data_IF_552180994686
#
_entry.id   IF_552180994686
#
_cell.length_a   1.000
_cell.length_b   1.000
_cell.length_c   1.000
_cell.angle_alpha   90.00
_cell.angle_beta   90.00
_cell.angle_gamma   90.00
#
_symmetry.space_group_name_H-M   'P 1'
#
loop_
_entity.id
_entity.type
_entity.pdbx_description
1 polymer ?
#
# COMPACT_ATOMS: atom_id res chain seq x y z
N UNK A 1 -4.64 -11.52 -24.47
CA UNK A 1 -4.23 -10.26 -24.65
C UNK A 1 -3.08 -10.15 -24.20
N UNK A 2 -1.97 -9.18 -25.34
CA UNK A 2 -0.78 -9.05 -24.71
C UNK A 2 -0.52 -7.47 -23.68
N UNK A 3 0.14 -7.10 -23.21
CA UNK A 3 -0.05 -6.29 -22.12
C UNK A 3 0.89 -5.74 -21.55
N UNK A 4 1.12 -4.22 -21.70
CA UNK A 4 2.37 -3.64 -21.34
C UNK A 4 2.39 -2.93 -20.03
N UNK A 5 2.74 -3.02 -18.84
CA UNK A 5 2.30 -2.68 -17.79
C UNK A 5 3.79 -1.78 -17.42
N UNK A 6 3.29 -0.31 -17.16
CA UNK A 6 4.52 0.97 -16.57
C UNK A 6 4.57 1.13 -15.08
N UNK A 7 5.52 0.30 -14.85
CA UNK A 7 5.93 1.34 -13.10
C UNK A 7 7.11 2.07 -12.79
N UNK A 8 7.51 2.11 -11.94
CA UNK A 8 8.63 3.03 -11.50
C UNK A 8 9.44 1.72 -10.53
N UNK A 9 8.83 0.79 -10.19
CA UNK A 9 9.73 0.13 -10.15
C UNK A 9 9.42 -1.44 -10.21
N UNK A 10 9.82 -2.82 -10.16
CA UNK A 10 9.00 -3.80 -9.79
C UNK A 10 9.48 -4.57 -8.50
N UNK A 11 8.76 -5.60 -8.35
CA UNK A 11 8.62 -6.35 -7.29
C UNK A 11 9.70 -7.01 -6.09
N UNK A 12 11.01 -7.10 -7.55
CA UNK A 12 11.97 -7.11 -6.90
C UNK A 12 12.74 -6.09 -6.37
N UNK A 13 12.38 -5.06 -5.95
CA UNK A 13 13.08 -3.85 -5.76
C UNK A 13 13.12 -4.02 -4.61
N UNK A 14 14.33 -4.29 -3.50
CA UNK A 14 14.35 -3.92 -1.95
C UNK A 14 13.46 -2.62 -1.64
N UNK A 15 12.74 -1.45 -2.67
CA UNK A 15 12.29 -0.61 -1.80
C UNK A 15 10.85 -0.71 -2.49
N UNK A 16 10.71 -2.05 -2.91
CA UNK A 16 8.98 -2.33 -3.81
C UNK A 16 8.07 -2.78 -2.12
N UNK A 17 7.08 -1.99 -2.64
CA UNK A 17 5.86 -1.85 -0.99
C UNK A 17 4.37 -2.13 -2.00
N UNK A 18 3.68 -1.89 -1.42
CA UNK A 18 2.22 -2.39 -1.81
C UNK A 18 1.60 -1.98 -3.39
N UNK A 19 2.10 -1.17 -3.98
CA UNK A 19 2.07 -1.26 -5.55
C UNK A 19 2.74 -2.41 -6.32
N UNK A 20 3.66 -2.73 -5.83
CA UNK A 20 4.62 -3.96 -6.74
C UNK A 20 4.18 -4.52 -6.15
N UNK A 21 3.84 -5.29 -4.73
CA UNK A 21 2.85 -6.36 -4.58
C UNK A 21 1.83 -6.77 -5.12
N UNK A 22 1.15 -5.46 -5.02
CA UNK A 22 -0.45 -5.61 -6.11
C UNK A 22 0.14 -6.02 -8.04
N UNK A 23 1.09 -5.22 -8.46
CA UNK A 23 1.52 -5.67 -9.14
C UNK A 23 1.93 -7.41 -9.69
N UNK A 24 2.53 -7.77 -8.91
CA UNK A 24 2.91 -9.00 -8.50
C UNK A 24 2.06 -9.74 -8.65
N UNK A 25 1.01 -9.69 -7.78
CA UNK A 25 -0.45 -10.65 -7.09
C UNK A 25 -0.97 -10.74 -8.15
N UNK A 26 -1.60 -9.46 -8.86
CA UNK A 26 -2.49 -9.42 -10.08
C UNK A 26 -2.29 -10.02 -11.10
N UNK A 27 -0.95 -9.27 -11.64
CA UNK A 27 -0.42 -9.71 -13.32
C UNK A 27 0.17 -11.47 -13.06
N UNK A 28 0.48 -11.71 -12.52
CA UNK A 28 1.15 -12.90 -11.95
C UNK A 28 -0.15 -13.63 -12.27
N UNK A 29 -1.54 -13.88 -11.69
CA UNK A 29 -2.45 -14.49 -12.29
C UNK A 29 -3.10 -14.39 -13.44
N UNK A 30 -3.06 -13.34 -14.19
CA UNK A 30 -3.19 -13.03 -15.13
C UNK A 30 -2.47 -13.45 -15.73
N UNK A 31 -1.13 -13.58 -16.25
CA UNK A 31 -0.06 -14.88 -16.63
C UNK A 31 -0.59 -16.12 -16.40
N UNK A 32 -1.05 -16.93 -15.55
CA UNK A 32 -1.19 -17.75 -15.34
C UNK A 32 -2.95 -18.06 -16.05
N UNK A 33 -3.47 -17.02 -16.78
CA UNK A 33 -4.79 -17.45 -17.36
C UNK A 33 -4.42 -17.33 -18.68
N UNK A 34 -3.22 -17.48 -19.27
CA UNK A 34 -2.76 -17.77 -20.82
C UNK A 34 -2.61 -16.31 -21.25
N UNK A 35 -2.50 -15.24 -20.76
CA UNK A 35 -2.15 -13.63 -21.02
C UNK A 35 -0.59 -13.49 -21.27
N UNK A 36 -0.49 -12.80 -22.06
CA UNK A 36 0.86 -12.09 -21.85
C UNK A 36 1.46 -10.86 -20.85
N UNK A 37 2.69 -10.94 -19.76
CA UNK A 37 2.38 -9.65 -19.67
C UNK A 37 3.83 -8.98 -19.47
N UNK A 38 4.46 -8.19 -19.99
CA UNK A 38 5.63 -7.19 -20.00
C UNK A 38 5.18 -5.73 -19.16
N UNK A 39 6.49 -5.89 -17.66
CA UNK A 39 6.90 -4.54 -17.09
C UNK A 39 7.84 -4.08 -17.84
N UNK A 40 7.48 -2.70 -17.72
CA UNK A 40 9.07 -1.50 -18.00
C UNK A 40 8.94 -0.97 -16.67
N UNK A 41 10.34 -0.86 -16.25
CA UNK A 41 10.69 -0.46 -14.88
C UNK A 41 12.01 0.18 -14.40
N UNK A 42 11.99 1.56 -13.65
CA UNK A 42 13.33 1.63 -13.42
C UNK A 42 14.05 0.49 -12.72
N UNK A 43 15.37 0.79 -12.98
CA UNK A 43 16.63 -0.15 -12.74
C UNK A 43 17.16 0.52 -11.63
N UNK A 44 18.11 -0.30 -10.56
CA UNK A 44 18.82 -0.46 -9.61
C UNK A 44 19.84 -1.20 -9.55
N UNK A 45 20.85 -0.92 -8.56
CA UNK A 45 22.24 -1.37 -8.51
C UNK A 45 22.50 -2.91 -8.97
N UNK A 46 23.43 -3.40 -9.78
CA UNK A 46 23.57 -4.68 -9.62
C UNK A 46 22.58 -5.61 -9.79
N UNK A 47 21.60 -4.84 -10.66
CA UNK A 47 19.78 -5.44 -11.45
C UNK A 47 20.37 -5.73 -12.85
N UNK A 48 19.85 -7.40 -13.21
CA UNK A 48 20.00 -7.62 -14.57
C UNK A 48 18.84 -6.59 -15.42
N UNK A 49 19.20 -5.80 -16.76
CA UNK A 49 18.19 -5.09 -17.54
C UNK A 49 17.20 -5.62 -17.71
N UNK A 50 17.32 -7.17 -18.09
CA UNK A 50 15.61 -7.97 -18.42
C UNK A 50 15.83 -9.23 -17.18
N UNK A 51 14.81 -9.84 -16.55
CA UNK A 51 14.18 -10.35 -16.06
C UNK A 51 13.23 -11.53 -16.37
N UNK A 52 12.87 -12.52 -15.95
CA UNK A 52 11.19 -13.27 -15.80
C UNK A 52 10.96 -13.27 -14.17
N UNK A 53 9.85 -12.72 -14.10
CA UNK A 53 9.64 -13.55 -12.58
C UNK A 53 8.16 -13.73 -12.48
N UNK A 54 7.44 -14.83 -12.33
CA UNK A 54 6.28 -15.36 -11.54
C UNK A 54 5.40 -15.34 -13.05
N UNK A 55 6.30 -15.61 -14.60
CA UNK A 55 5.97 -15.05 -16.22
C UNK A 55 5.60 -13.95 -16.35
N UNK A 56 6.33 -12.77 -16.00
CA UNK A 56 6.37 -11.31 -16.49
C UNK A 56 7.72 -11.45 -17.03
N UNK A 57 7.72 -10.50 -17.91
CA UNK A 57 8.68 -10.58 -18.69
C UNK A 57 9.29 -9.38 -18.48
N UNK A 58 10.38 -8.58 -17.27
CA UNK A 58 10.65 -7.46 -16.78
C UNK A 58 12.11 -6.57 -17.50
N UNK A 59 11.73 -5.60 -17.80
CA UNK A 59 12.67 -4.46 -18.87
C UNK A 59 12.67 -3.69 -18.16
N UNK A 60 14.00 -3.44 -17.59
CA UNK A 60 14.96 -2.05 -16.45
C UNK A 60 15.19 -0.61 -17.42
N UNK A 61 14.88 0.00 -17.33
CA UNK A 61 15.91 1.23 -18.02
C UNK A 61 16.01 2.39 -16.91
N UNK A 62 17.03 3.10 -16.85
CA UNK A 62 17.12 3.80 -16.39
C UNK A 62 17.77 3.62 -14.78
N UNK A 63 17.59 5.13 -14.02
CA UNK A 63 17.32 4.95 -12.34
C UNK A 63 15.95 5.17 -12.01
N UNK A 64 15.38 5.02 -10.96
CA UNK A 64 14.52 5.72 -9.97
C UNK A 64 14.41 7.70 -10.95
N UNK A 65 15.61 7.93 -11.15
CA UNK A 65 15.22 9.39 -11.35
C UNK A 65 15.26 10.18 -12.91
N UNK A 66 16.19 8.80 -13.54
CA UNK A 66 16.16 8.60 -15.09
C UNK A 66 14.84 7.98 -16.21
N UNK A 67 13.92 7.63 -15.27
CA UNK A 67 13.02 6.56 -15.62
C UNK A 67 12.19 7.40 -16.76
N UNK A 68 11.72 8.41 -16.02
CA UNK A 68 10.56 8.97 -16.37
C UNK A 68 11.01 9.46 -18.24
N UNK A 69 12.00 10.31 -18.58
CA UNK A 69 12.44 10.55 -19.65
C UNK A 69 13.00 9.37 -20.50
N UNK A 70 13.38 8.63 -19.86
CA UNK A 70 14.19 6.97 -20.30
C UNK A 70 12.39 6.32 -21.42
N UNK A 71 11.80 5.92 -19.80
CA UNK A 71 10.63 4.86 -20.44
C UNK A 71 9.78 5.39 -21.92
N UNK A 72 9.85 6.13 -22.46
CA UNK A 72 9.04 6.33 -23.58
C UNK A 72 10.13 6.19 -24.89
N UNK A 73 11.29 6.58 -24.76
CA UNK A 73 12.61 6.14 -25.60
C UNK A 73 12.65 4.69 -25.79
N UNK A 74 12.45 4.12 -24.41
CA UNK A 74 12.37 2.31 -24.70
C UNK A 74 11.52 1.98 -25.20
N UNK A 75 9.93 1.81 -25.03
CA UNK A 75 9.90 1.63 -25.66
C UNK A 75 8.99 1.79 -27.35
N UNK A 76 9.49 3.39 -27.64
CA UNK A 76 9.55 3.34 -28.68
C UNK A 76 10.67 2.75 -29.70
N UNK A 77 11.58 2.33 -28.95
CA UNK A 77 12.79 1.73 -30.05
C UNK A 77 12.84 -0.22 -29.64
N UNK A 78 12.02 -0.57 -28.65
CA UNK A 78 12.52 -1.96 -28.18
C UNK A 78 11.00 -2.58 -27.96
N UNK A 79 9.82 -2.26 -27.82
CA UNK A 79 8.45 -2.20 -27.16
C UNK A 79 7.59 -2.34 -28.25
N UNK A 80 7.51 -0.63 -28.65
CA UNK A 80 6.23 -0.51 -30.08
C UNK A 80 5.99 -1.49 -30.45
N UNK A 81 6.86 -2.44 -31.39
CA UNK A 81 6.71 -3.02 -32.50
C UNK A 81 6.00 -4.82 -32.10
N UNK A 82 6.12 -4.86 -30.23
CA UNK A 82 5.32 -6.09 -29.81
C UNK A 82 4.11 -5.97 -29.79
N UNK A 83 3.14 -4.78 -30.16
CA UNK A 83 1.56 -5.01 -30.52
C UNK A 83 1.04 -5.50 -29.33
N UNK A 84 1.00 -4.74 -28.09
CA UNK A 84 0.39 -4.48 -27.34
C UNK A 84 -0.88 -4.41 -27.51
N UNK A 85 -1.88 -4.86 -26.41
CA UNK A 85 -3.34 -4.89 -27.39
C UNK A 85 -3.72 -3.78 -26.36
N UNK A 86 -3.01 -3.67 -25.12
CA UNK A 86 -3.37 -2.61 -24.02
C UNK A 86 -1.93 -2.05 -23.21
N UNK A 87 -1.78 -0.66 -23.15
CA UNK A 87 -0.68 -0.05 -22.01
C UNK A 87 -1.63 -0.18 -21.02
N UNK A 88 -0.80 -0.29 -19.17
CA UNK A 88 -1.50 0.14 -18.48
C UNK A 88 -0.06 0.89 -17.80
N UNK A 89 -0.52 2.45 -17.41
CA UNK A 89 0.47 3.17 -16.67
C UNK A 89 0.14 3.06 -15.25
N UNK A 90 0.66 2.67 -14.15
CA UNK A 90 0.86 2.64 -12.78
C UNK A 90 1.27 4.32 -12.70
N UNK A 91 0.13 4.72 -12.19
CA UNK A 91 0.50 6.17 -11.54
C UNK A 91 0.57 6.57 -10.30
N UNK A 92 1.67 5.87 -9.25
CA UNK A 92 2.18 6.17 -8.21
C UNK A 92 3.57 6.63 -8.02
N UNK A 93 3.64 7.74 -8.63
CA UNK A 93 4.82 8.73 -8.22
C UNK A 93 4.90 9.71 -9.53
N UNK A 94 5.52 10.17 -10.37
CA UNK A 94 4.99 11.26 -11.28
C UNK A 94 4.57 10.25 -12.74
N UNK A 95 3.55 11.25 -13.71
CA UNK A 95 3.33 10.65 -14.72
C UNK A 95 4.00 10.78 -15.56
N UNK A 96 4.05 9.33 -16.35
CA UNK A 96 4.92 9.16 -17.61
C UNK A 96 3.98 10.06 -18.62
N UNK A 97 2.67 10.80 -18.22
CA UNK A 97 1.63 11.04 -19.48
C UNK A 97 1.63 10.20 -21.02
N UNK A 98 1.24 9.15 -20.76
CA UNK A 98 1.19 8.12 -21.32
C UNK A 98 -0.01 8.22 -23.02
N UNK A 99 -0.72 8.89 -22.45
CA UNK A 99 -2.12 9.41 -23.45
C UNK A 99 -1.08 10.40 -24.58
N UNK A 100 0.09 11.10 -24.64
CA UNK A 100 1.04 11.53 -24.97
C UNK A 100 1.73 10.84 -26.46
N UNK A 101 1.69 9.35 -26.03
CA UNK A 101 2.45 8.14 -26.40
C UNK A 101 0.99 7.25 -27.86
N UNK A 102 1.75 6.64 -28.38
CA UNK A 102 1.44 5.89 -29.49
C UNK A 102 1.15 4.68 -29.27
N UNK A 103 -0.04 4.67 -28.20
CA UNK A 103 -0.41 3.19 -27.69
C UNK A 103 -2.35 2.99 -28.06
N UNK A 104 -2.56 1.78 -28.65
CA UNK A 104 -3.46 1.54 -28.89
C UNK A 104 -4.72 1.75 -28.02
N UNK A 105 -4.13 1.20 -26.86
CA UNK A 105 -5.29 1.08 -25.85
C UNK A 105 -4.52 1.58 -24.37
N UNK A 106 -5.74 2.18 -23.55
CA UNK A 106 -4.19 2.68 -22.32
C UNK A 106 -5.39 2.55 -21.05
N UNK A 107 -4.74 2.36 -20.17
CA UNK A 107 -5.67 2.69 -18.46
C UNK A 107 -4.43 2.73 -18.07
N UNK A 108 -4.84 3.47 -16.68
CA UNK A 108 -4.62 4.59 -15.72
C UNK A 108 -4.74 3.79 -14.54
N UNK A 109 -3.55 2.98 -14.12
CA UNK A 109 -3.71 2.23 -12.58
C UNK A 109 -3.56 3.45 -11.48
N UNK A 110 -4.02 3.67 -10.32
CA UNK A 110 -4.23 4.20 -8.86
C UNK A 110 -3.84 3.99 -7.74
N UNK A 111 -3.00 3.77 -7.15
CA UNK A 111 -2.73 3.70 -5.95
C UNK A 111 -3.26 4.38 -4.65
N UNK A 112 -2.21 5.65 -5.44
CA UNK A 112 -2.57 6.89 -4.72
C UNK A 112 -2.08 7.91 -4.95
N UNK A 113 -2.38 9.63 -4.96
CA UNK A 113 -1.77 10.53 -5.71
C UNK A 113 -1.20 11.51 -4.45
N UNK A 114 0.30 11.70 -4.33
CA UNK A 114 0.24 12.51 -3.06
C UNK A 114 0.01 13.78 -2.96
N UNK A 115 -0.37 14.28 -4.26
CA UNK A 115 -1.18 15.82 -3.94
C UNK A 115 -0.16 16.83 -3.08
N UNK A 116 -0.75 17.07 -1.59
CA UNK A 116 -0.05 18.53 -1.02
C UNK A 116 0.82 17.53 0.40
N UNK A 117 0.70 15.92 0.39
CA UNK A 117 1.43 15.10 1.13
C UNK A 117 3.03 14.90 1.08
N UNK A 118 3.19 15.42 -0.07
CA UNK A 118 4.14 15.05 -0.43
C UNK A 118 5.26 16.41 0.03
N UNK A 119 5.19 17.45 0.41
CA UNK A 119 5.78 18.28 1.11
C UNK A 119 6.13 17.98 2.43
N UNK A 120 5.58 16.71 2.82
CA UNK A 120 6.36 16.20 4.20
C UNK A 120 7.27 15.24 3.80
N UNK A 121 7.44 14.69 3.21
CA UNK A 121 8.05 13.49 2.40
C UNK A 121 9.65 14.06 1.70
N UNK A 122 9.49 14.80 0.86
CA UNK A 122 11.06 15.56 0.11
C UNK A 122 10.93 16.95 0.35
N UNK A 123 12.10 17.18 -0.10
CA UNK A 123 12.35 18.59 -0.21
C UNK A 123 11.61 19.56 -0.36
N UNK A 124 11.62 20.64 -0.66
CA UNK A 124 10.50 21.49 -1.25
C UNK A 124 10.59 21.65 -2.56
N UNK A 125 11.74 21.82 -3.73
CA UNK A 125 11.89 21.94 -4.94
C UNK A 125 11.09 20.62 -5.33
N UNK A 126 11.80 19.69 -4.80
CA UNK A 126 11.12 18.36 -5.73
C UNK A 126 10.01 18.06 -4.82
N UNK A 127 9.37 18.05 -4.19
CA UNK A 127 7.97 18.32 -3.45
C UNK A 127 6.57 19.01 -4.72
N UNK A 128 7.34 20.18 -5.16
CA UNK A 128 6.65 20.60 -5.82
C UNK A 128 6.71 20.56 -7.27
N UNK A 129 8.24 20.19 -7.70
CA UNK A 129 7.73 19.35 -8.79
C UNK A 129 7.21 17.93 -8.98
N UNK A 130 6.93 17.05 -7.83
CA UNK A 130 6.14 15.78 -7.74
C UNK A 130 3.84 16.78 -7.93
N UNK A 131 4.62 17.46 -7.63
CA UNK A 131 3.25 18.21 -7.05
C UNK A 131 2.56 18.86 -8.30
N UNK A 132 3.28 19.80 -8.92
CA UNK A 132 2.99 20.27 -10.15
C UNK A 132 3.17 19.09 -11.38
N UNK A 133 3.80 17.87 -11.37
CA UNK A 133 3.53 16.59 -12.30
C UNK A 133 2.23 15.98 -12.34
N UNK A 134 1.42 16.88 -11.33
CA UNK A 134 -0.14 15.52 -11.18
C UNK A 134 -1.09 16.99 -11.66
N UNK A 135 -0.41 18.07 -11.58
CA UNK A 135 -2.07 18.91 -11.89
C UNK A 135 -2.67 18.85 -13.35
N UNK A 136 -1.89 18.62 -14.32
CA UNK A 136 -2.22 18.43 -15.55
C UNK A 136 -2.98 16.91 -15.70
N UNK A 137 -3.10 15.82 -15.13
CA UNK A 137 -3.86 14.86 -15.30
C UNK A 137 -5.60 14.96 -15.68
N UNK A 138 -6.43 15.72 -15.12
CA UNK A 138 -7.43 15.65 -15.22
C UNK A 138 -7.68 16.38 -16.70
N UNK A 139 -6.49 16.94 -17.26
CA UNK A 139 -6.91 17.70 -18.42
C UNK A 139 -6.02 16.30 -19.74
N UNK A 140 -5.27 15.80 -19.54
CA UNK A 140 -4.13 14.49 -19.97
C UNK A 140 -5.06 13.42 -19.99
N UNK A 141 -5.48 13.12 -19.12
CA UNK A 141 -6.05 11.49 -18.78
C UNK A 141 -7.48 11.56 -18.95
N UNK A 142 -8.38 12.65 -18.94
CA UNK A 142 -10.17 12.70 -19.28
C UNK A 142 -10.71 11.66 -19.94
N UNK A 143 -9.42 11.47 -21.40
CA UNK A 143 -10.21 10.27 -22.04
C UNK A 143 -9.65 8.53 -21.71
N UNK A 144 -8.88 8.59 -20.63
CA UNK A 144 -8.35 7.33 -20.12
C UNK A 144 -8.84 7.00 -19.05
N UNK A 145 -9.54 5.22 -19.38
CA UNK A 145 -10.32 4.79 -18.01
C UNK A 145 -9.36 4.57 -17.00
N UNK A 146 -9.99 4.78 -15.78
CA UNK A 146 -8.67 4.56 -14.39
C UNK A 146 -9.40 3.25 -13.77
N UNK A 147 -7.88 2.91 -13.11
CA UNK A 147 -8.30 1.49 -12.15
C UNK A 147 -7.78 2.20 -10.82
N UNK A 148 -8.74 2.64 -9.95
CA UNK A 148 -8.18 2.66 -8.49
C UNK A 148 -8.45 1.86 -7.80
N UNK A 149 -7.36 1.97 -6.50
CA UNK A 149 -7.40 0.44 -5.46
C UNK A 149 -8.80 0.86 -4.25
N UNK A 150 -9.30 1.93 -4.15
CA UNK A 150 -10.05 2.59 -3.37
C UNK A 150 -11.14 3.57 -3.76
N UNK A 151 -12.61 3.41 -3.17
CA UNK A 151 -13.06 4.44 -3.40
C UNK A 151 -12.68 5.99 -3.23
N UNK A 152 -12.06 5.86 -2.01
CA UNK A 152 -11.30 7.25 -1.40
C UNK A 152 -9.55 7.31 -2.53
N UNK A 153 -9.76 6.90 -3.10
CA UNK A 153 -8.40 7.22 -4.70
C UNK A 153 -9.28 7.70 -5.50
N UNK A 154 -10.20 6.94 -6.09
CA UNK A 154 -11.62 6.98 -6.99
C UNK A 154 -12.27 8.60 -6.81
N UNK A 155 -12.14 9.04 -5.54
CA UNK A 155 -12.85 10.67 -5.02
C UNK A 155 -11.23 11.54 -5.30
N UNK A 156 -10.76 11.16 -4.98
CA UNK A 156 -9.29 11.68 -4.82
C UNK A 156 -9.12 12.41 -6.73
N UNK A 157 -9.22 11.45 -7.55
CA UNK A 157 -9.11 11.32 -9.10
C UNK A 157 -10.15 12.40 -9.60
N UNK A 158 -11.64 12.10 -9.24
CA UNK A 158 -12.60 12.93 -9.32
C UNK A 158 -12.41 14.80 -9.02
N UNK A 159 -11.98 15.01 -7.78
CA UNK A 159 -11.61 15.99 -7.40
C UNK A 159 -10.32 16.94 -8.28
N UNK A 160 -9.91 15.91 -9.29
CA UNK A 160 -8.70 16.60 -9.92
C UNK A 160 -9.13 16.42 -11.33
N UNK A 161 -10.97 16.46 -11.47
CA UNK A 161 -11.68 16.52 -13.00
C UNK A 161 -11.56 14.80 -13.51
N UNK A 162 -10.96 14.54 -12.80
CA UNK A 162 -11.46 12.90 -13.89
C UNK A 162 -12.61 12.19 -13.70
N UNK A 163 -13.53 12.16 -14.43
CA UNK A 163 -15.19 11.65 -14.91
C UNK A 163 -14.74 10.29 -13.65
N UNK A 164 -16.29 10.12 -12.87
CA UNK A 164 -16.35 9.32 -12.05
C UNK A 164 -16.80 8.04 -12.88
N UNK A 165 -17.41 8.21 -14.23
CA UNK A 165 -17.80 7.11 -14.95
C UNK A 165 -16.30 6.21 -15.92
N UNK A 166 -15.86 7.24 -15.71
CA UNK A 166 -14.34 6.74 -16.01
C UNK A 166 -13.08 6.19 -15.04
N UNK A 167 -13.92 5.74 -14.05
CA UNK A 167 -13.36 5.28 -12.66
C UNK A 167 -13.86 4.06 -12.50
N UNK A 168 -13.11 2.80 -12.78
CA UNK A 168 -13.60 1.42 -12.06
C UNK A 168 -12.58 1.09 -10.26
N UNK A 169 -13.83 0.97 -9.85
CA UNK A 169 -12.98 0.78 -7.97
C UNK A 169 -12.17 -0.81 -8.36
N UNK A 170 -11.13 -1.05 -8.00
CA UNK A 170 -11.07 -2.55 -7.64
C UNK A 170 -9.91 -2.76 -7.11
N UNK A 171 -10.36 -3.29 -5.70
CA UNK A 171 -9.78 -3.34 -4.23
C UNK A 171 -8.80 -4.45 -4.50
N UNK A 172 -7.21 -3.97 -3.35
CA UNK A 172 -6.19 -4.84 -3.43
C UNK A 172 -6.77 -6.20 -2.51
N UNK A 173 -6.20 -7.14 -3.11
CA UNK A 173 -6.54 -8.42 -2.30
C UNK A 173 -5.27 -8.86 -1.16
N UNK A 174 -5.82 -9.83 -0.28
CA UNK A 174 -5.20 -10.61 0.81
C UNK A 174 -4.83 -12.05 0.61
N UNK A 175 -3.76 -12.28 0.90
CA UNK A 175 -3.34 -13.93 0.76
C UNK A 175 -4.40 -14.53 2.33
N UNK A 176 -5.38 -14.44 1.88
CA UNK A 176 -6.46 -15.16 3.23
C UNK A 176 -6.01 -16.64 3.22
N UNK A 177 -5.00 -17.43 2.55
CA UNK A 177 -4.79 -19.04 2.55
C UNK A 177 -3.56 -18.94 3.54
N UNK A 178 -2.36 -18.13 3.31
CA UNK A 178 -1.62 -18.02 3.92
C UNK A 178 -1.12 -17.74 5.63
N UNK A 179 -1.92 -15.93 5.34
CA UNK A 179 -2.05 -15.47 6.49
C UNK A 179 -3.40 -15.90 7.21
N UNK A 180 -3.17 -16.55 8.24
CA UNK A 180 -4.57 -17.51 9.12
C UNK A 180 -4.30 -17.33 10.39
N UNK A 181 -5.56 -16.88 11.01
CA UNK A 181 -5.69 -17.09 12.48
C UNK A 181 -4.99 -18.26 13.26
N UNK A 182 -4.34 -17.94 14.25
CA UNK A 182 -4.00 -18.96 15.27
C UNK A 182 -3.93 -18.52 16.88
N UNK A 183 -5.05 -18.70 17.02
CA UNK A 183 -5.07 -18.39 18.61
C UNK A 183 -4.50 -18.31 20.09
N UNK A 184 -3.92 -19.83 19.49
CA UNK A 184 -2.73 -20.45 20.62
C UNK A 184 -1.56 -19.71 20.38
N UNK A 185 -1.13 -18.82 19.73
CA UNK A 185 0.45 -17.90 19.46
C UNK A 185 0.10 -16.42 20.10
N UNK A 186 -1.57 -16.01 20.42
CA UNK A 186 -1.78 -14.92 20.74
C UNK A 186 -0.96 -14.67 22.03
N UNK A 187 0.35 -13.81 22.38
CA UNK A 187 1.01 -12.83 23.41
C UNK A 187 -0.04 -13.01 24.61
N UNK A 188 0.48 -13.59 25.62
CA UNK A 188 0.02 -13.41 26.97
C UNK A 188 0.11 -12.39 27.55
N UNK A 189 1.25 -11.37 27.16
CA UNK A 189 0.62 -9.70 27.50
C UNK A 189 0.20 -8.89 26.84
N UNK A 190 0.33 -7.88 26.67
CA UNK A 190 -0.43 -6.63 25.70
C UNK A 190 0.80 -6.56 24.78
N UNK A 191 0.33 -7.28 23.21
CA UNK A 191 1.80 -6.75 22.31
C UNK A 191 0.80 -5.85 21.33
N UNK A 192 1.34 -4.95 20.32
CA UNK A 192 0.86 -4.08 20.00
C UNK A 192 2.46 -3.94 18.88
N UNK A 193 1.35 -4.29 17.26
CA UNK A 193 2.58 -4.32 16.00
C UNK A 193 2.07 -2.83 15.53
N UNK A 194 2.97 -2.59 14.86
CA UNK A 194 3.69 -1.69 13.60
C UNK A 194 3.74 -2.48 12.47
N UNK A 195 3.52 -2.51 11.01
CA UNK A 195 3.70 -3.01 9.75
C UNK A 195 3.78 -2.24 9.22
N UNK A 196 4.78 -1.67 8.36
CA UNK A 196 5.06 -1.04 7.37
C UNK A 196 6.79 0.09 7.39
N UNK A 197 6.57 0.61 6.48
CA UNK A 197 7.81 1.52 5.52
C UNK A 197 8.24 2.47 7.13
N UNK A 198 8.93 2.70 7.49
CA UNK A 198 9.68 3.55 8.43
C UNK A 198 9.86 5.17 7.97
N UNK A 199 8.66 5.64 7.45
CA UNK A 199 8.96 7.73 6.76
C UNK A 199 8.04 8.05 7.63
N UNK A 200 8.61 9.17 7.79
CA UNK A 200 7.96 10.38 7.91
C UNK A 200 6.46 10.84 8.29
N UNK A 201 5.50 10.22 7.19
CA UNK A 201 4.34 10.64 6.43
C UNK A 201 3.61 9.71 7.48
N UNK A 202 4.26 8.10 7.34
CA UNK A 202 3.53 6.92 8.31
C UNK A 202 3.04 7.65 9.92
N UNK A 203 3.81 8.23 10.31
CA UNK A 203 2.93 8.91 11.58
C UNK A 203 3.91 7.76 12.95
N UNK A 204 4.70 6.86 12.87
CA UNK A 204 4.96 5.66 13.92
C UNK A 204 5.01 6.60 15.04
N UNK A 205 5.61 7.90 14.89
CA UNK A 205 5.69 8.65 15.95
C UNK A 205 4.34 8.79 17.37
N UNK A 206 3.45 9.06 16.08
CA UNK A 206 2.52 9.03 17.06
C UNK A 206 1.64 7.49 17.37
N UNK A 207 2.04 6.33 16.94
CA UNK A 207 1.83 5.53 17.85
C UNK A 207 2.42 5.05 18.98
N UNK A 208 4.12 5.03 19.13
CA UNK A 208 4.74 5.90 19.80
C UNK A 208 4.08 5.97 21.30
N UNK A 209 3.75 7.71 20.79
CA UNK A 209 3.20 8.15 21.88
C UNK A 209 1.94 7.91 22.86
N UNK A 210 0.92 7.09 21.69
CA UNK A 210 -0.05 6.37 22.09
C UNK A 210 0.35 5.51 22.96
N UNK A 211 1.37 4.84 22.41
CA UNK A 211 2.02 3.62 23.40
C UNK A 211 2.54 3.94 24.76
N UNK A 212 3.11 5.12 24.91
CA UNK A 212 4.12 5.81 26.07
C UNK A 212 2.48 5.71 26.84
N UNK A 213 1.37 7.14 26.64
CA UNK A 213 0.48 7.23 27.34
C UNK A 213 -0.60 5.79 27.77
N UNK A 214 -0.28 5.04 27.25
CA UNK A 214 -1.15 3.56 27.93
C UNK A 214 -0.45 3.10 29.30
N UNK A 215 0.59 3.73 29.30
CA UNK A 215 1.20 3.07 30.62
C UNK A 215 1.00 2.06 31.60
N UNK A 216 1.56 0.90 30.57
CA UNK A 216 1.19 -0.50 31.19
C UNK A 216 2.81 -0.91 30.93
N UNK A 217 3.54 -1.45 32.19
CA UNK A 217 4.90 -1.78 32.00
C UNK A 217 4.98 -3.47 31.57
N UNK A 218 3.72 -3.43 31.45
CA UNK A 218 4.19 -5.30 30.88
C UNK A 218 3.79 -5.14 29.48
N UNK A 219 3.27 -4.69 28.77
CA UNK A 219 2.85 -4.21 27.37
C UNK A 219 3.96 -3.71 26.60
N UNK A 220 3.93 -4.54 25.19
CA UNK A 220 5.05 -4.52 24.30
C UNK A 220 4.65 -3.67 22.93
N UNK A 221 5.25 -2.71 21.99
CA UNK A 221 5.05 -2.46 20.80
C UNK A 221 6.12 -3.03 19.44
N UNK A 222 5.82 -3.95 19.34
CA UNK A 222 7.24 -4.21 18.00
C UNK A 222 6.40 -3.53 16.71
N UNK A 223 7.99 -2.56 16.02
CA UNK A 223 7.85 -2.05 14.99
C UNK A 223 8.87 -2.85 13.69
N UNK A 224 7.49 -3.61 12.63
CA UNK A 224 8.28 -4.44 11.85
C UNK A 224 8.08 -3.26 11.13
N UNK A 225 9.49 -2.75 9.72
CA UNK A 225 9.89 -2.30 9.07
C UNK A 225 11.25 -2.15 8.90
N UNK A 226 11.66 -1.15 7.85
CA UNK A 226 12.55 -0.01 7.38
C UNK A 226 12.18 1.41 6.90
N UNK A 227 13.57 1.67 6.90
CA UNK A 227 13.26 3.40 6.57
C UNK A 227 13.90 4.80 7.37
N UNK A 228 13.98 5.79 6.86
CA UNK A 228 15.27 6.75 7.02
C UNK A 228 14.41 7.45 8.34
N UNK A 229 13.59 6.81 8.59
CA UNK A 229 12.94 7.90 10.13
C UNK A 229 12.97 7.02 10.93
N UNK A 230 13.76 5.91 11.27
CA UNK A 230 13.75 4.72 11.89
C UNK A 230 15.16 5.51 13.47
N UNK A 231 16.26 6.22 13.28
CA UNK A 231 17.24 6.67 14.28
C UNK A 231 15.82 7.91 15.01
N UNK A 232 14.97 8.13 14.76
CA UNK A 232 14.29 9.26 14.88
C UNK A 232 12.94 8.66 15.81
N UNK A 233 12.49 7.63 15.86
CA UNK A 233 11.67 7.23 16.27
C UNK A 233 12.32 6.07 17.64
N UNK A 234 13.18 5.77 17.10
CA UNK A 234 14.39 5.10 18.65
C UNK A 234 14.58 6.45 19.44
N UNK A 235 14.94 7.56 18.75
CA UNK A 235 15.38 8.62 20.00
C UNK A 235 14.18 9.00 20.70
N UNK A 236 13.05 9.21 19.80
CA UNK A 236 11.25 9.10 20.40
C UNK A 236 11.44 8.26 21.39
N UNK A 237 11.09 7.16 21.39
CA UNK A 237 11.20 6.14 22.68
C UNK A 237 11.93 6.08 23.73
N UNK A 238 13.39 6.52 23.33
CA UNK A 238 14.73 6.92 24.26
C UNK A 238 14.07 8.02 25.29
N UNK A 239 13.47 9.07 24.48
CA UNK A 239 12.92 10.68 24.90
C UNK A 239 11.04 9.98 26.41
N UNK A 240 10.85 9.26 26.11
CA UNK A 240 9.79 8.90 26.44
C UNK A 240 9.88 7.99 27.60
N UNK A 241 11.28 7.47 27.95
CA UNK A 241 11.77 6.38 28.44
C UNK A 241 10.55 5.00 28.56
N UNK A 242 10.47 5.09 27.54
CA UNK A 242 10.25 3.03 26.92
C UNK A 242 10.66 2.30 25.76
N UNK A 243 12.15 2.71 25.73
CA UNK A 243 12.75 1.85 25.13
C UNK A 243 13.00 0.57 25.13
N UNK A 244 12.56 -0.17 26.52
CA UNK A 244 12.73 -1.10 26.99
C UNK A 244 11.43 -1.84 26.41
N UNK A 245 10.62 -1.52 26.12
CA UNK A 245 9.00 -1.91 25.66
C UNK A 245 8.82 -1.69 24.39
N UNK A 246 9.45 -0.89 24.00
CA UNK A 246 9.53 -0.70 22.05
C UNK A 246 10.40 -1.48 21.50
N UNK A 247 10.44 -2.21 20.55
CA UNK A 247 11.52 -3.14 19.48
C UNK A 247 11.55 -3.17 17.95
N UNK A 248 12.03 -2.49 17.43
CA UNK A 248 12.52 -2.13 16.25
C UNK A 248 12.74 -3.57 15.69
N UNK A 249 11.89 -4.12 14.95
CA UNK A 249 12.67 -5.54 14.26
C UNK A 249 13.45 -5.64 12.67
N UNK A 250 13.22 -4.37 12.14
CA UNK A 250 13.60 -4.42 10.94
C UNK A 250 12.84 -5.35 10.13
N UNK A 251 13.47 -5.48 8.79
CA UNK A 251 12.50 -6.14 7.84
C UNK A 251 12.50 -7.53 8.10
N UNK A 252 11.07 -7.58 8.15
CA UNK A 252 10.61 -9.31 8.31
C UNK A 252 10.25 -10.06 7.44
N UNK A 253 10.42 -11.27 6.99
CA UNK A 253 9.84 -12.24 6.28
C UNK A 253 8.44 -12.71 6.39
N UNK A 254 8.40 -13.02 5.64
CA UNK A 254 6.61 -13.03 5.22
C UNK A 254 6.03 -14.27 6.41
N UNK A 255 6.73 -15.28 6.50
CA UNK A 255 6.68 -16.28 8.12
C UNK A 255 6.60 -15.46 9.08
N UNK A 256 7.50 -14.68 9.72
CA UNK A 256 7.75 -14.21 10.76
C UNK A 256 6.78 -13.17 10.49
N UNK A 257 6.40 -12.76 9.54
CA UNK A 257 5.07 -11.98 9.34
C UNK A 257 3.74 -12.13 9.90
N UNK A 258 3.71 -13.22 9.50
CA UNK A 258 2.32 -13.83 9.90
C UNK A 258 2.17 -14.39 11.56
N UNK A 259 3.78 -15.10 12.00
CA UNK A 259 3.74 -15.02 13.55
C UNK A 259 3.43 -13.54 14.13
N UNK A 260 4.02 -12.61 13.95
CA UNK A 260 4.31 -11.34 14.05
C UNK A 260 2.73 -11.15 14.91
N UNK A 261 1.96 -11.41 13.22
CA UNK A 261 0.82 -10.97 13.53
C UNK A 261 -0.38 -11.59 14.36
N UNK A 262 0.32 -12.61 14.44
CA UNK A 262 -0.86 -13.29 15.03
C UNK A 262 -0.88 -13.30 16.37
N UNK A 263 0.68 -13.13 17.01
CA UNK A 263 0.84 -12.84 18.64
C UNK A 263 -0.06 -11.53 18.71
N UNK A 264 -0.27 -10.00 17.92
CA UNK A 264 -0.62 -8.99 18.45
C UNK A 264 -1.69 -9.23 18.52
N UNK A 265 -1.75 -8.16 19.47
CA UNK A 265 -3.41 -7.70 20.50
C UNK A 265 -4.13 -7.00 19.33
N UNK A 266 -3.37 -6.38 18.93
CA UNK A 266 -4.12 -5.38 17.84
C UNK A 266 -2.32 -5.04 17.09
N UNK A 267 -2.75 -4.74 15.50
CA UNK A 267 -1.98 -3.98 14.53
C UNK A 267 -2.04 -2.37 14.56
N UNK A 268 -1.57 -1.69 14.83
CA UNK A 268 -1.46 -0.30 14.78
C UNK A 268 -1.22 0.73 13.59
N UNK A 269 -1.87 1.82 13.36
CA UNK A 269 -1.37 2.21 12.00
C UNK A 269 -2.15 3.77 11.68
N UNK A 270 -1.25 4.97 11.98
CA UNK A 270 -1.42 6.42 12.53
C UNK A 270 -1.09 7.08 10.75
N UNK A 271 -1.22 6.33 9.45
CA UNK A 271 -0.98 6.73 8.46
C UNK A 271 -2.14 8.24 8.05
N UNK A 272 -2.22 9.33 7.88
CA UNK A 272 -2.92 10.47 7.64
C UNK A 272 -3.29 9.82 5.71
N UNK A 273 -2.71 8.95 4.98
CA UNK A 273 -3.11 8.49 3.82
C UNK A 273 -2.95 7.59 3.62
N UNK A 274 -3.65 6.51 3.14
CA UNK A 274 -3.04 5.22 2.41
C UNK A 274 -3.80 4.82 0.66
N UNK A 275 -3.19 3.98 0.04
CA UNK A 275 -4.20 3.21 -0.97
C UNK A 275 -5.53 3.04 -0.45
N UNK A 276 -4.86 1.57 -0.20
CA UNK A 276 -6.09 0.94 0.62
C UNK A 276 -5.43 0.24 1.81
N UNK A 277 -4.55 0.14 2.82
CA UNK A 277 -4.03 -0.57 3.79
C UNK A 277 -3.37 -1.89 4.06
N UNK A 278 -2.96 -2.12 3.18
CA UNK A 278 -2.64 -3.83 2.84
C UNK A 278 -2.52 -4.89 4.28
N UNK A 279 -1.67 -4.01 5.05
CA UNK A 279 -1.27 -4.32 6.22
C UNK A 279 -2.46 -4.39 7.24
N UNK A 280 -3.64 -3.82 7.31
CA UNK A 280 -4.93 -3.79 8.01
C UNK A 280 -5.61 -5.07 7.60
N UNK A 281 -5.30 -5.34 6.23
CA UNK A 281 -5.67 -6.91 5.54
C UNK A 281 -5.22 -8.03 5.98
N UNK A 282 -3.70 -7.74 6.34
CA UNK A 282 -3.00 -8.81 6.53
C UNK A 282 -3.45 -8.98 7.72
N UNK A 283 -3.36 -8.22 9.23
CA UNK A 283 -3.53 -8.00 10.13
C UNK A 283 -4.92 -8.87 10.39
N UNK A 284 -6.05 -8.37 9.94
CA UNK A 284 -7.36 -8.71 9.66
C UNK A 284 -7.31 -10.21 9.42
N UNK A 285 -6.54 -10.77 8.05
CA UNK A 285 -6.49 -12.08 8.21
C UNK A 285 -5.82 -13.27 8.85
N UNK A 286 -5.00 -12.67 10.02
CA UNK A 286 -4.09 -13.23 10.82
C UNK A 286 -5.36 -12.82 12.14
N UNK A 287 -6.55 -12.26 11.75
CA UNK A 287 -7.33 -12.40 13.10
C UNK A 287 -6.98 -11.43 13.84
N UNK A 288 -6.35 -10.72 13.98
CA UNK A 288 -5.97 -9.13 14.46
C UNK A 288 -6.67 -8.10 14.20
N UNK A 289 -7.25 -7.46 15.17
CA UNK A 289 -7.99 -6.29 15.18
C UNK A 289 -7.05 -5.13 14.72
N UNK A 290 -7.39 -4.08 14.20
CA UNK A 290 -6.84 -2.81 13.88
C UNK A 290 -6.90 -1.51 14.42
N UNK A 291 -6.46 -0.91 15.03
CA UNK A 291 -5.95 0.29 15.25
C UNK A 291 -5.77 1.09 14.53
N UNK A 292 -6.63 1.97 13.96
CA UNK A 292 -6.24 3.39 12.71
C UNK A 292 -6.86 4.28 12.48
N UNK A 293 -5.64 5.28 12.04
CA UNK A 293 -6.64 6.92 11.33
C UNK A 293 -7.22 6.79 10.60
N UNK A 294 -8.53 7.19 10.70
CA UNK A 294 -10.17 7.56 9.95
C UNK A 294 -9.08 8.17 8.89
N UNK A 295 -8.62 7.63 8.12
CA UNK A 295 -7.53 8.74 6.60
C UNK A 295 -8.35 8.20 5.11
N UNK A 296 -8.09 8.62 4.34
CA UNK A 296 -8.60 8.16 3.35
C UNK A 296 -7.49 7.26 3.28
N UNK A 297 -8.23 5.60 2.19
CA UNK A 297 -8.01 4.64 2.15
C UNK A 297 -8.19 3.57 3.42
N UNK A 298 -7.36 4.16 4.06
CA UNK A 298 -7.69 2.96 5.59
C UNK A 298 -8.84 2.95 6.22
N UNK A 299 -9.85 3.78 6.02
CA UNK A 299 -10.98 4.15 6.63
C UNK A 299 -11.94 2.72 6.10
N UNK A 300 -11.72 2.48 4.33
CA UNK A 300 -12.01 1.37 3.64
C UNK A 300 -11.35 -0.20 4.02
N UNK A 301 -10.49 0.05 4.70
CA UNK A 301 -10.11 -1.78 5.22
C UNK A 301 -10.22 -1.81 6.89
N UNK A 302 -10.71 -0.89 7.40
CA UNK A 302 -11.26 -1.30 8.94
C UNK A 302 -12.70 -0.95 8.92
N UNK A 303 -13.31 -1.87 9.66
CA UNK A 303 -14.97 -0.73 9.89
C UNK A 303 -14.58 -1.01 11.62
N UNK A 304 -15.33 0.44 11.50
CA UNK A 304 -15.27 0.87 12.75
C UNK A 304 -15.83 0.22 14.15
N UNK A 305 -15.73 -0.13 15.33
CA UNK A 305 -16.29 -1.02 16.46
C UNK A 305 -16.29 -2.48 15.93
N UNK A 306 -16.38 -2.80 15.03
CA UNK A 306 -16.26 -3.97 14.35
C UNK A 306 -15.39 -5.04 14.19
N UNK A 307 -14.46 -4.50 13.08
CA UNK A 307 -12.91 -5.05 12.80
C UNK A 307 -11.99 -4.72 13.44
N UNK A 308 -11.81 -3.35 14.39
CA UNK A 308 -11.15 -2.86 14.98
C UNK A 308 -11.72 -1.18 15.13
N UNK A 309 -10.76 -0.18 15.65
CA UNK A 309 -11.09 1.05 15.67
C UNK A 309 -10.61 2.48 14.91
N UNK A 310 -11.23 2.76 14.39
CA UNK A 310 -10.98 4.21 13.38
C UNK A 310 -11.09 5.47 14.36
N UNK A 311 -9.60 6.25 14.38
CA UNK A 311 -9.41 7.43 15.17
C UNK A 311 -9.07 8.32 14.44
N UNK A 312 -9.71 10.01 15.40
CA UNK A 312 -9.79 11.16 14.18
C UNK A 312 -8.50 11.15 13.67
N UNK A 313 -7.84 11.85 12.75
CA UNK A 313 -6.77 12.12 12.26
C UNK A 313 -6.50 13.67 12.06
N UNK A 314 -7.06 14.86 12.71
CA UNK A 314 -7.27 16.23 12.23
C UNK A 314 -6.26 16.57 13.26
N UNK A 315 -6.11 15.85 14.10
CA UNK A 315 -5.35 16.50 15.38
C UNK A 315 -4.22 15.43 16.03
N UNK A 316 -2.79 15.23 16.18
CA UNK A 316 -2.26 14.91 16.49
C UNK A 316 -1.88 14.24 17.85
N UNK A 317 -2.67 14.90 18.84
CA UNK A 317 -2.80 14.71 20.20
C UNK A 317 -3.85 13.89 20.42
N UNK A 318 -4.94 14.44 19.81
CA UNK A 318 -6.14 13.55 19.88
C UNK A 318 -6.05 12.45 19.28
N UNK A 319 -5.29 12.22 18.04
CA UNK A 319 -5.17 10.85 17.69
C UNK A 319 -4.67 9.84 18.39
N UNK A 320 -3.13 10.86 18.66
CA UNK A 320 -2.43 9.23 20.03
C UNK A 320 -3.48 9.00 21.19
N UNK A 321 -3.89 10.31 22.12
CA UNK A 321 -4.84 10.04 22.78
C UNK A 321 -6.24 8.91 22.36
N UNK A 322 -6.69 8.74 21.20
CA UNK A 322 -7.48 8.01 20.77
C UNK A 322 -6.96 6.66 20.27
N UNK A 323 -5.97 6.86 20.53
CA UNK A 323 -5.19 5.07 19.93
C UNK A 323 -5.03 4.94 21.52
N UNK A 324 -4.59 5.62 22.03
CA UNK A 324 -4.21 4.91 23.50
C UNK A 324 -5.02 4.11 24.56
N UNK A 325 -6.65 5.21 24.17
CA UNK A 325 -7.78 4.97 24.81
C UNK A 325 -8.59 3.46 24.43
N UNK A 326 -7.84 3.27 22.48
CA UNK A 326 -8.35 2.14 21.91
C UNK A 326 -7.46 0.86 22.89
N UNK A 327 -6.48 1.16 23.03
CA UNK A 327 -5.18 -0.01 23.15
C UNK A 327 -5.78 -0.17 24.68
N UNK A 328 -5.99 0.48 25.62
CA UNK A 328 -6.43 0.59 26.99
C UNK A 328 -7.83 -0.46 27.09
N UNK A 329 -8.82 0.15 26.01
CA UNK A 329 -9.72 -0.79 25.95
C UNK A 329 -10.06 -2.21 25.26
N UNK A 330 -8.96 -2.58 24.71
CA UNK A 330 -8.31 -3.79 24.60
C UNK A 330 -7.54 -4.80 26.04
N UNK A 331 -7.24 -3.75 26.22
CA UNK A 331 -6.30 -4.59 27.61
C UNK A 331 -7.35 -5.21 28.93
N UNK A 332 -8.52 -3.83 29.14
CA UNK A 332 -9.05 -4.06 30.04
C UNK A 332 -10.50 -5.02 29.60
N UNK A 333 -10.80 -5.58 28.26
CA UNK A 333 -11.47 -6.35 27.78
C UNK A 333 -10.70 -7.19 26.68
N UNK A 334 -9.77 -8.21 27.30
CA UNK A 334 -8.86 -9.38 26.20
C UNK A 334 -10.37 -9.82 25.43
N UNK A 335 -11.21 -10.34 25.71
CA UNK A 335 -12.41 -11.03 24.95
C UNK A 335 -12.80 -10.08 23.38
N UNK A 336 -12.41 -8.96 23.62
CA UNK A 336 -12.65 -7.86 22.62
C UNK A 336 -12.21 -8.32 21.52
N UNK A 337 -10.28 -8.72 21.78
CA UNK A 337 -9.53 -8.93 20.96
C UNK A 337 -10.18 -10.30 20.17
N UNK A 338 -10.85 -10.79 20.61
CA UNK A 338 -10.66 -12.29 20.15
C UNK A 338 -12.53 -11.71 19.28
N UNK A 339 -13.01 -11.05 19.65
CA UNK A 339 -14.33 -10.79 19.19
C UNK A 339 -14.12 -9.78 17.83
N UNK A 340 -13.54 -8.80 17.51
CA UNK A 340 -13.14 -8.20 16.77
C UNK A 340 -11.96 -8.82 15.60
N UNK A 341 -11.10 -9.60 16.24
CA UNK A 341 -10.54 -10.51 15.38
C UNK A 341 -11.22 -11.33 14.30
N UNK A 342 -12.38 -11.84 14.74
CA UNK A 342 -13.05 -12.76 14.42
C UNK A 342 -13.64 -12.48 13.41
N UNK A 343 -14.45 -11.04 13.74
CA UNK A 343 -14.95 -10.19 12.41
C UNK A 343 -14.26 -9.50 11.13
N UNK A 344 -12.83 -9.36 12.36
CA UNK A 344 -11.72 -8.71 11.19
C UNK A 344 -11.31 -9.83 9.99
N UNK A 345 -11.42 -11.30 10.37
CA UNK A 345 -10.96 -12.19 9.42
C UNK A 345 -12.14 -12.33 8.34
N UNK A 346 -12.98 -12.69 9.10
CA UNK A 346 -14.28 -12.44 7.92
C UNK A 346 -14.24 -11.10 6.75
N UNK A 347 -14.33 -10.37 7.01
CA UNK A 347 -14.22 -9.12 6.56
C UNK A 347 -12.45 -9.65 5.54
N UNK A 348 -11.95 -9.35 5.72
CA UNK A 348 -10.43 -9.34 5.28
C UNK A 348 -10.35 -10.88 4.13
N UNK A 349 -11.49 -12.14 4.78
CA UNK A 349 -11.37 -13.17 3.20
C UNK A 349 -12.65 -12.64 1.87
N UNK A 350 -13.14 -11.36 1.86
CA UNK A 350 -13.88 -11.05 1.21
C UNK A 350 -13.10 -10.15 0.02
N UNK A 351 -11.77 -10.23 0.82
CA UNK A 351 -10.49 -9.18 -0.63
C UNK A 351 -9.48 -10.31 -0.89
N UNK A 352 -9.78 -10.66 -2.21
CA UNK A 352 -8.69 -11.56 -2.26
C UNK A 352 -7.78 -11.05 -3.64
N UNK A 353 -6.47 -11.75 -3.84
CA UNK A 353 -6.16 -11.48 -4.99
C UNK A 353 -6.52 -12.18 -6.18
N UNK A 354 -7.42 -13.07 -6.21
CA UNK A 354 -8.30 -13.85 -7.46
C UNK A 354 -9.24 -12.70 -7.80
N UNK A 355 -9.87 -12.27 -6.86
CA UNK A 355 -10.85 -11.19 -7.58
C UNK A 355 -10.33 -10.06 -7.58
N UNK A 356 -9.11 -9.49 -7.47
CA UNK A 356 -8.67 -8.41 -7.81
C UNK A 356 -8.40 -8.73 -9.18
N UNK A 357 -7.65 -9.97 -9.46
CA UNK A 357 -6.94 -10.32 -10.98
C UNK A 357 -8.05 -10.09 -11.97
N UNK A 358 -9.45 -11.25 -11.46
CA UNK A 358 -10.19 -11.13 -12.17
C UNK A 358 -11.02 -9.44 -12.75
N UNK A 359 -11.49 -9.36 -11.60
CA UNK A 359 -11.72 -7.45 -12.05
C UNK A 359 -11.13 -7.05 -12.68
N UNK A 360 -9.97 -6.93 -12.43
CA UNK A 360 -8.72 -6.35 -13.47
C UNK A 360 -8.74 -6.81 -14.88
N UNK A 361 -8.62 -8.22 -14.88
CA UNK A 361 -8.54 -8.59 -16.51
C UNK A 361 -10.17 -7.88 -17.19
N UNK A 362 -11.26 -8.65 -16.28
CA UNK A 362 -12.41 -7.96 -17.06
C UNK A 362 -12.52 -6.84 -17.45
N UNK A 363 -11.70 -5.98 -16.77
CA UNK A 363 -12.02 -4.16 -17.20
C UNK A 363 -10.84 -3.92 -18.13
N UNK A 364 -9.74 -4.56 -18.44
CA UNK A 364 -9.02 -4.47 -19.46
C UNK A 364 -9.66 -5.13 -20.48
N UNK A 365 -10.35 -6.45 -20.83
CA UNK A 365 -11.31 -6.79 -21.80
C UNK A 365 -12.19 -6.27 -22.18
N UNK A 366 -12.79 -4.99 -21.05
CA UNK A 366 -13.96 -4.06 -21.91
C UNK A 366 -13.41 -3.17 -22.49
N UNK A 367 -12.00 -2.41 -22.49
CA UNK A 367 -11.39 -1.17 -22.70
C UNK A 367 -10.92 -1.70 -23.96
N UNK A 368 -10.14 -3.00 -24.17
CA UNK A 368 -9.51 -3.73 -25.43
C UNK A 368 -10.61 -3.41 -26.76
N UNK A 369 -12.44 -4.16 -26.24
CA UNK A 369 -13.16 -4.23 -26.65
C UNK A 369 -14.20 -3.53 -27.69
N UNK A 370 -13.85 -1.80 -27.03
CA UNK A 370 -14.57 -0.61 -27.26
C UNK A 370 -13.27 -0.12 -28.03
#
# INVERSE_FOLDING_TARGET
>A
MRILVLNWQDFANPQAGGAELHLQQVFSRIVARGHSVDLLCSSWANVPKRDNRDGIDIYRVGTRHTYPFLAKRYYDHNLARNNYDIVIEDLNKVPLYTPMWEVKKLVALVHHLFGGTVFREASPPLAAAVWLSERPLGLLYRKVPFQAVSKSTAEDLVRRGISRNSIRVIYNGVDSRALTPDPSERAEQPLFVYLGRLKKYKRVDLVIRAFADLNLPESTLEIAGTGNYRANLEGLARSLHIEGRVKFLGFVPEDQKIHLLRRAWASVLASPKEGWGISNLEAAACGTPVIAANSPGIRESVIDGETGFLVPQDDEEAMAAAMAAAMRGLVQSPNLVSVLGSAARKFAETFTWERAANDTLAHLEEVVSK
#
